data_IF_993476015245
#
_entry.id   IF_993476015245
#
_cell.length_a   1.000
_cell.length_b   1.000
_cell.length_c   1.000
_cell.angle_alpha   90.00
_cell.angle_beta   90.00
_cell.angle_gamma   90.00
#
_symmetry.space_group_name_H-M   'P 1'
#
loop_
_entity.id
_entity.type
_entity.pdbx_description
1 polymer ?
#
# COMPACT_ATOMS: atom_id res chain seq x y z
N UNK A 1 -31.86 -60.29 24.33
CA UNK A 1 -32.86 -59.63 24.41
C UNK A 1 -32.66 -58.53 22.97
N UNK A 2 -32.68 -58.88 21.90
CA UNK A 2 -34.03 -59.11 21.44
C UNK A 2 -34.70 -58.02 21.50
N UNK A 3 -35.19 -57.38 19.72
CA UNK A 3 -35.85 -56.31 19.20
C UNK A 3 -34.77 -55.53 18.26
N UNK A 4 -34.51 -54.68 17.35
CA UNK A 4 -35.21 -54.82 16.02
C UNK A 4 -36.20 -54.53 15.69
N UNK A 5 -36.15 -53.72 14.70
CA UNK A 5 -37.51 -52.97 13.56
C UNK A 5 -36.73 -52.45 12.74
N UNK A 6 -36.34 -52.15 11.47
CA UNK A 6 -36.44 -52.22 10.54
C UNK A 6 -37.81 -51.21 9.83
N UNK A 7 -37.91 -51.13 8.67
CA UNK A 7 -37.30 -51.16 6.85
C UNK A 7 -38.00 -49.50 7.11
N UNK A 8 -37.63 -48.68 5.49
CA UNK A 8 -37.80 -49.35 4.00
C UNK A 8 -36.69 -48.35 3.17
N UNK A 9 -36.43 -49.01 2.24
CA UNK A 9 -35.63 -48.70 0.94
C UNK A 9 -36.99 -48.29 -0.14
N UNK A 10 -36.66 -47.51 -0.79
CA UNK A 10 -37.61 -47.30 -2.33
C UNK A 10 -36.28 -46.45 -3.28
N UNK A 11 -36.34 -47.74 -4.36
CA UNK A 11 -35.44 -46.89 -5.51
C UNK A 11 -36.84 -47.12 -6.38
N UNK A 12 -36.61 -46.27 -7.33
CA UNK A 12 -37.50 -46.50 -8.67
C UNK A 12 -36.79 -45.65 -9.67
N UNK A 13 -36.61 -46.32 -10.86
CA UNK A 13 -36.00 -45.83 -12.39
C UNK A 13 -36.69 -45.47 -13.09
N UNK A 14 -36.31 -44.74 -13.97
CA UNK A 14 -36.94 -44.75 -15.14
C UNK A 14 -36.70 -43.43 -16.58
N UNK A 15 -35.48 -43.43 -16.85
CA UNK A 15 -35.43 -43.40 -18.58
C UNK A 15 -36.31 -42.00 -19.07
N UNK A 16 -35.23 -41.36 -19.39
CA UNK A 16 -35.31 -40.80 -20.93
C UNK A 16 -34.96 -39.49 -21.70
N UNK A 17 -33.71 -40.04 -22.02
CA UNK A 17 -33.25 -38.67 -23.36
C UNK A 17 -33.23 -37.33 -23.46
N UNK A 18 -31.84 -37.26 -24.45
CA UNK A 18 -31.67 -36.39 -24.88
C UNK A 18 -30.00 -35.96 -24.70
N UNK A 19 -29.23 -36.20 -25.92
CA UNK A 19 -27.68 -36.01 -26.30
C UNK A 19 -28.08 -34.44 -26.93
N UNK A 20 -27.23 -33.32 -26.52
CA UNK A 20 -26.24 -32.73 -28.13
C UNK A 20 -25.01 -32.63 -27.18
N UNK A 21 -23.93 -33.14 -27.18
CA UNK A 21 -22.35 -32.44 -28.08
C UNK A 21 -22.56 -31.61 -27.97
N UNK A 22 -21.43 -30.67 -27.24
CA UNK A 22 -20.08 -29.44 -27.49
C UNK A 22 -18.66 -30.17 -27.82
N UNK A 23 -17.83 -30.42 -28.75
CA UNK A 23 -16.68 -30.62 -28.93
C UNK A 23 -15.28 -29.99 -28.43
N UNK A 24 -14.64 -30.81 -27.40
CA UNK A 24 -13.20 -30.22 -27.10
C UNK A 24 -12.54 -30.16 -28.29
N UNK A 25 -12.07 -28.68 -28.26
CA UNK A 25 -10.72 -28.60 -29.57
C UNK A 25 -9.60 -28.63 -28.84
N UNK A 26 -8.92 -29.41 -29.44
CA UNK A 26 -7.03 -29.76 -28.99
C UNK A 26 -6.49 -28.08 -29.36
N UNK A 27 -5.61 -27.69 -28.29
CA UNK A 27 -4.61 -26.58 -28.62
C UNK A 27 -3.44 -27.14 -28.55
N UNK A 28 -2.62 -27.37 -29.92
CA UNK A 28 -1.29 -27.22 -30.53
C UNK A 28 -0.71 -26.81 -29.70
N UNK A 29 0.34 -26.67 -29.12
CA UNK A 29 1.77 -25.55 -28.83
C UNK A 29 2.80 -25.58 -29.77
N UNK A 30 2.92 -24.62 -30.14
CA UNK A 30 4.10 -24.64 -31.46
C UNK A 30 5.44 -24.04 -30.73
N UNK A 31 5.97 -24.39 -30.23
CA UNK A 31 7.77 -24.40 -29.79
C UNK A 31 8.13 -23.38 -31.10
N UNK A 32 8.72 -21.99 -31.19
CA UNK A 32 9.69 -21.83 -32.24
C UNK A 32 10.74 -21.07 -31.79
N UNK A 33 11.90 -21.69 -32.16
CA UNK A 33 13.33 -21.30 -31.56
C UNK A 33 14.21 -20.39 -32.53
N UNK A 34 14.92 -19.71 -32.02
CA UNK A 34 15.89 -18.87 -32.65
C UNK A 34 16.20 -18.12 -33.67
N UNK A 35 16.26 -17.05 -34.31
CA UNK A 35 17.48 -16.44 -35.17
C UNK A 35 17.84 -15.07 -34.74
N UNK A 36 18.98 -14.20 -34.41
CA UNK A 36 19.39 -13.08 -34.47
C UNK A 36 20.24 -12.24 -35.93
N UNK A 37 19.24 -10.95 -35.40
CA UNK A 37 20.40 -10.18 -36.60
C UNK A 37 20.22 -8.65 -36.37
N UNK A 38 21.21 -7.86 -36.25
CA UNK A 38 21.42 -6.49 -36.09
C UNK A 38 21.11 -5.60 -37.32
N UNK A 39 20.37 -4.51 -36.99
CA UNK A 39 20.96 -3.47 -37.70
C UNK A 39 20.39 -1.66 -37.78
N UNK A 40 21.17 -0.65 -37.47
CA UNK A 40 20.29 0.34 -36.92
C UNK A 40 19.58 1.19 -38.55
N UNK A 41 19.01 2.12 -37.67
CA UNK A 41 19.07 3.64 -38.01
C UNK A 41 17.77 4.17 -38.81
N UNK A 42 16.94 5.56 -38.38
CA UNK A 42 16.86 6.21 -39.36
C UNK A 42 15.06 6.67 -39.53
N UNK A 43 14.88 7.70 -38.69
CA UNK A 43 14.01 8.89 -38.79
C UNK A 43 12.55 9.05 -39.93
N UNK A 44 11.46 9.62 -39.72
CA UNK A 44 10.53 10.72 -39.96
C UNK A 44 9.60 10.05 -40.97
N UNK A 45 7.94 10.03 -39.91
CA UNK A 45 6.91 11.16 -40.28
C UNK A 45 5.73 10.28 -41.74
N UNK A 46 4.13 10.96 -41.01
CA UNK A 46 3.45 10.90 -41.40
C UNK A 46 2.53 9.87 -42.46
N UNK A 47 1.17 9.35 -41.50
CA UNK A 47 -0.24 9.66 -42.22
C UNK A 47 -0.44 8.79 -42.64
N UNK A 48 -2.30 8.83 -42.50
CA UNK A 48 -3.25 7.82 -42.47
C UNK A 48 -3.31 6.28 -43.04
N UNK A 49 -4.33 5.65 -42.63
CA UNK A 49 -5.39 5.39 -42.12
C UNK A 49 -6.30 4.57 -42.75
N UNK A 50 -7.15 3.70 -42.10
CA UNK A 50 -8.13 2.92 -42.53
C UNK A 50 -7.93 1.32 -42.33
N UNK A 51 -8.85 0.75 -41.67
CA UNK A 51 -8.89 -0.35 -41.41
C UNK A 51 -8.47 -1.32 -40.24
N UNK A 52 -9.43 -2.01 -39.11
CA UNK A 52 -11.10 -2.30 -39.38
C UNK A 52 -11.51 -3.23 -38.57
N UNK A 53 -12.43 -2.65 -37.43
CA UNK A 53 -12.67 -4.33 -36.59
C UNK A 53 -12.37 -5.10 -35.48
N UNK A 54 -11.50 -5.84 -34.72
CA UNK A 54 -12.93 -5.74 -33.67
C UNK A 54 -12.52 -5.25 -32.00
N UNK A 55 -12.88 -4.41 -31.87
CA UNK A 55 -12.55 -4.38 -30.29
C UNK A 55 -13.47 -4.72 -29.09
N UNK A 56 -14.05 -6.12 -28.79
CA UNK A 56 -14.76 -6.69 -28.03
C UNK A 56 -14.28 -6.54 -26.73
N UNK A 57 -13.29 -6.00 -26.17
CA UNK A 57 -13.36 -6.43 -24.96
C UNK A 57 -13.12 -4.80 -24.28
N UNK A 58 -13.34 -3.78 -24.18
CA UNK A 58 -13.30 -2.41 -23.84
C UNK A 58 -14.66 -2.15 -23.41
N UNK A 59 -16.08 -2.36 -23.00
CA UNK A 59 -16.70 -1.84 -22.39
C UNK A 59 -17.37 -2.39 -21.16
N UNK A 60 -16.34 -3.19 -19.85
CA UNK A 60 -17.20 -3.22 -19.04
C UNK A 60 -16.54 -1.95 -17.84
N UNK A 61 -15.32 -1.81 -18.66
CA UNK A 61 -14.35 -0.27 -17.39
C UNK A 61 -14.77 1.18 -17.52
N UNK A 62 -15.89 1.81 -18.72
CA UNK A 62 -16.45 2.73 -18.68
C UNK A 62 -17.82 2.92 -18.42
N UNK A 63 -18.39 1.65 -18.24
CA UNK A 63 -19.99 1.55 -17.59
C UNK A 63 -20.26 1.73 -16.02
N UNK A 64 -18.72 1.77 -15.25
CA UNK A 64 -18.51 1.73 -14.12
C UNK A 64 -17.74 3.11 -13.80
N UNK A 65 -17.32 3.92 -14.69
CA UNK A 65 -16.76 4.81 -14.06
C UNK A 65 -17.78 5.93 -14.30
N UNK A 66 -19.18 5.45 -15.21
CA UNK A 66 -20.05 6.67 -15.56
C UNK A 66 -20.93 6.29 -14.65
N UNK A 67 -21.56 5.28 -13.57
CA UNK A 67 -22.45 5.25 -12.85
C UNK A 67 -21.81 6.09 -11.38
N UNK A 68 -20.67 5.65 -11.15
CA UNK A 68 -20.22 6.98 -9.96
C UNK A 68 -20.17 8.36 -10.48
N UNK A 69 -20.42 8.55 -11.53
CA UNK A 69 -20.48 10.31 -12.02
C UNK A 69 -21.77 10.73 -11.61
N UNK A 70 -22.28 9.90 -11.85
CA UNK A 70 -24.02 10.61 -11.54
C UNK A 70 -24.86 10.56 -10.18
N UNK A 71 -24.10 9.94 -9.25
CA UNK A 71 -24.14 10.36 -7.53
C UNK A 71 -23.89 11.30 -6.98
N UNK A 72 -23.05 12.58 -7.54
CA UNK A 72 -22.51 13.69 -7.04
C UNK A 72 -22.81 15.17 -8.52
N UNK A 73 -25.00 14.91 -8.74
CA UNK A 73 -25.31 16.50 -9.08
C UNK A 73 -26.60 16.63 -8.78
N UNK A 74 -26.59 16.19 -7.36
CA UNK A 74 -28.50 16.11 -6.74
C UNK A 74 -28.65 16.33 -5.17
N UNK A 75 -27.82 17.28 -4.99
CA UNK A 75 -27.88 18.18 -4.16
C UNK A 75 -27.52 19.39 -3.62
N UNK A 76 -27.27 20.58 -4.32
CA UNK A 76 -26.76 21.80 -4.06
C UNK A 76 -27.61 22.63 -3.37
N UNK A 77 -27.89 23.08 -2.36
CA UNK A 77 -28.71 23.47 -1.32
C UNK A 77 -27.89 25.09 -1.58
N UNK A 78 -28.84 25.70 -2.32
CA UNK A 78 -28.38 26.98 -2.02
C UNK A 78 -27.64 27.70 -1.07
N UNK A 79 -26.47 27.95 -1.34
CA UNK A 79 -25.92 29.09 -0.39
C UNK A 79 -26.63 30.37 -0.77
N UNK A 80 -26.49 31.23 0.23
CA UNK A 80 -26.97 32.43 0.09
C UNK A 80 -25.95 33.60 -0.44
N UNK A 81 -26.34 34.21 -1.84
CA UNK A 81 -25.22 35.34 -2.11
C UNK A 81 -24.78 35.78 -1.45
N UNK A 82 -23.39 35.36 -0.80
CA UNK A 82 -22.68 36.82 -0.08
C UNK A 82 -22.08 37.58 -0.54
N UNK A 83 -22.92 38.96 -0.58
CA UNK A 83 -22.70 40.29 -1.32
C UNK A 83 -21.14 40.40 -1.03
N UNK A 84 -20.35 40.49 -1.96
CA UNK A 84 -19.05 41.05 -1.91
C UNK A 84 -18.89 42.86 -1.28
N UNK A 85 -18.77 42.45 -0.04
CA UNK A 85 -18.24 43.28 0.83
C UNK A 85 -16.75 44.04 0.36
N UNK A 86 -16.69 44.98 -0.76
CA UNK A 86 -15.97 45.95 -0.99
C UNK A 86 -15.98 46.65 0.43
N UNK A 87 -14.46 45.84 0.73
CA UNK A 87 -14.11 46.29 2.16
C UNK A 87 -13.73 47.81 1.89
N UNK A 88 -14.37 48.58 2.25
CA UNK A 88 -13.90 50.37 2.26
C UNK A 88 -13.17 49.54 3.55
N UNK A 89 -12.18 50.39 3.60
CA UNK A 89 -10.83 51.10 4.87
C UNK A 89 -12.12 51.55 5.63
N UNK A 90 -12.11 51.56 6.56
CA UNK A 90 -13.55 52.52 7.50
C UNK A 90 -13.16 53.84 7.38
N UNK A 91 -13.99 54.45 7.00
CA UNK A 91 -13.78 55.97 6.65
C UNK A 91 -13.79 57.03 7.87
N UNK A 92 -13.50 56.04 8.80
CA UNK A 92 -13.09 56.78 10.17
C UNK A 92 -11.52 56.64 10.69
N UNK A 93 -10.76 56.15 9.90
CA UNK A 93 -9.63 56.84 10.14
C UNK A 93 -8.72 58.09 9.77
N UNK A 94 -9.54 57.73 8.29
CA UNK A 94 -8.96 59.21 7.44
C UNK A 94 -9.66 60.70 8.50
N UNK A 95 -11.00 60.33 9.12
CA UNK A 95 -11.72 61.52 9.91
C UNK A 95 -10.49 61.81 11.08
N UNK A 96 -10.54 60.74 11.83
CA UNK A 96 -9.57 61.05 13.22
C UNK A 96 -7.98 61.38 13.12
N UNK A 97 -7.58 60.95 11.67
CA UNK A 97 -5.95 61.41 11.51
C UNK A 97 -6.30 62.62 11.06
N UNK A 98 -7.25 64.05 11.14
CA UNK A 98 -7.29 64.97 10.67
C UNK A 98 -7.85 65.79 11.81
N UNK A 99 -8.01 65.03 13.27
CA UNK A 99 -8.21 65.56 14.19
C UNK A 99 -7.32 66.01 15.66
N UNK A 100 -5.99 65.77 16.02
CA UNK A 100 -4.98 65.93 16.24
C UNK A 100 -3.84 64.52 15.39
N UNK A 101 -2.98 65.02 14.96
CA UNK A 101 -1.50 64.35 14.33
C UNK A 101 -0.87 63.56 15.41
N UNK A 102 -0.68 64.47 16.97
CA UNK A 102 0.17 64.02 18.11
C UNK A 102 -0.30 62.77 19.32
N UNK A 103 -2.08 62.74 19.02
CA UNK A 103 -3.21 62.10 19.77
C UNK A 103 -3.01 60.57 18.87
N UNK A 104 -3.20 60.52 17.32
CA UNK A 104 -2.41 59.54 16.70
C UNK A 104 -1.71 58.99 16.71
N UNK A 105 -0.19 59.98 17.18
CA UNK A 105 1.14 59.63 17.01
C UNK A 105 1.28 58.57 18.37
N UNK A 106 0.66 59.23 19.28
CA UNK A 106 0.75 58.05 20.46
C UNK A 106 -0.23 57.05 20.59
N UNK A 107 -1.19 56.79 20.10
CA UNK A 107 -2.10 55.81 19.89
C UNK A 107 -1.27 54.68 19.33
N UNK A 108 -0.37 54.89 18.31
CA UNK A 108 0.49 54.09 17.20
C UNK A 108 1.75 54.13 18.41
N UNK A 109 1.99 54.44 19.33
CA UNK A 109 3.07 54.38 20.07
C UNK A 109 3.00 53.45 21.18
N UNK A 110 1.80 53.71 21.63
CA UNK A 110 1.05 52.55 22.70
C UNK A 110 0.88 51.49 21.64
N UNK A 111 0.43 50.93 21.06
CA UNK A 111 -0.21 49.62 19.94
C UNK A 111 1.85 49.29 19.53
N UNK A 112 2.50 49.51 19.55
CA UNK A 112 4.19 49.26 19.23
C UNK A 112 4.64 48.77 20.39
N UNK A 113 3.96 49.81 21.45
CA UNK A 113 4.52 49.18 22.84
C UNK A 113 4.26 48.09 23.62
N UNK A 114 2.54 48.13 23.15
CA UNK A 114 1.67 46.86 23.75
C UNK A 114 2.56 45.74 22.71
N UNK A 115 2.56 45.61 21.64
CA UNK A 115 3.15 44.52 20.73
C UNK A 115 4.69 44.18 21.31
N UNK A 116 5.58 45.24 21.44
CA UNK A 116 6.93 44.89 21.66
C UNK A 116 6.82 44.61 23.36
N UNK A 117 6.49 44.88 23.93
CA UNK A 117 6.14 44.28 25.32
C UNK A 117 6.02 42.88 25.83
N UNK A 118 4.65 42.42 24.66
CA UNK A 118 4.20 41.31 25.04
C UNK A 118 5.09 40.02 24.27
N UNK A 119 5.53 40.70 23.01
CA UNK A 119 6.10 39.64 21.94
C UNK A 119 7.89 39.67 22.90
N UNK A 120 8.34 40.66 23.11
CA UNK A 120 9.53 39.99 24.26
C UNK A 120 9.25 39.24 25.14
N UNK A 121 8.28 39.66 25.93
CA UNK A 121 7.82 38.48 27.34
C UNK A 121 7.85 37.34 26.79
N UNK A 122 6.69 36.86 25.49
CA UNK A 122 6.47 35.64 25.02
C UNK A 122 7.72 35.25 25.02
N UNK A 123 8.67 35.42 24.06
CA UNK A 123 9.60 35.11 23.55
C UNK A 123 11.11 34.69 24.65
N UNK A 124 10.98 35.69 25.59
CA UNK A 124 12.07 35.83 26.83
C UNK A 124 11.32 34.08 27.61
N UNK A 125 10.63 34.12 27.82
CA UNK A 125 9.67 33.01 28.45
C UNK A 125 10.18 31.65 27.65
N UNK A 126 9.94 31.56 26.50
CA UNK A 126 9.58 30.83 25.74
C UNK A 126 11.29 30.22 25.42
N UNK A 127 12.10 31.14 25.53
CA UNK A 127 13.49 31.20 25.57
C UNK A 127 14.33 30.32 26.48
N UNK A 128 13.71 30.46 27.76
CA UNK A 128 13.93 30.02 29.11
C UNK A 128 15.75 30.32 29.18
N UNK A 129 16.38 31.34 29.20
CA UNK A 129 17.58 31.66 29.07
C UNK A 129 17.69 33.51 29.73
N UNK A 130 18.86 33.58 30.53
CA UNK A 130 19.39 34.91 30.24
C UNK A 130 19.28 35.57 29.05
N UNK A 131 19.08 36.82 28.78
CA UNK A 131 19.07 37.47 27.28
C UNK A 131 20.64 37.75 27.37
N UNK A 132 20.53 38.06 26.65
CA UNK A 132 21.99 38.93 25.67
C UNK A 132 21.54 40.30 24.86
N UNK A 133 22.51 40.95 24.81
CA UNK A 133 22.32 42.50 24.46
C UNK A 133 21.91 42.01 22.46
N UNK A 134 22.06 40.86 21.81
CA UNK A 134 21.78 40.76 20.67
C UNK A 134 20.74 39.88 20.48
N UNK A 135 19.94 39.73 21.25
CA UNK A 135 19.16 39.40 20.74
C UNK A 135 17.99 40.14 20.65
N UNK A 136 17.37 40.19 19.67
CA UNK A 136 16.66 40.84 18.43
C UNK A 136 15.28 41.47 18.85
N UNK A 137 14.35 40.88 19.94
CA UNK A 137 13.04 41.35 20.37
C UNK A 137 13.36 42.44 21.83
N UNK A 138 14.33 42.08 22.24
CA UNK A 138 14.94 43.05 23.08
C UNK A 138 15.53 44.23 22.66
N UNK A 139 16.36 44.02 21.53
CA UNK A 139 16.73 45.00 20.73
C UNK A 139 15.78 46.26 20.22
N UNK A 140 14.53 45.41 19.93
CA UNK A 140 13.30 46.42 19.56
C UNK A 140 12.07 46.77 20.30
N UNK A 141 12.74 46.41 21.63
CA UNK A 141 12.14 47.09 22.93
C UNK A 141 12.38 48.30 23.22
N UNK A 142 13.89 48.40 23.43
CA UNK A 142 14.81 49.39 23.35
C UNK A 142 14.37 50.38 22.36
N UNK A 143 14.55 50.15 21.24
CA UNK A 143 14.31 51.22 19.81
C UNK A 143 12.54 51.75 20.32
N UNK A 144 11.63 50.80 20.71
CA UNK A 144 10.18 51.37 21.03
C UNK A 144 10.11 52.18 22.07
N UNK A 145 11.16 51.76 23.33
CA UNK A 145 10.93 52.72 24.49
C UNK A 145 11.59 54.18 24.37
N UNK A 146 12.39 54.40 23.80
CA UNK A 146 13.13 55.50 23.18
C UNK A 146 12.49 56.15 22.17
N UNK A 147 11.34 55.67 21.69
CA UNK A 147 10.50 56.54 20.67
C UNK A 147 9.51 56.89 21.87
N UNK A 148 8.86 55.99 22.44
CA UNK A 148 7.88 56.41 23.68
C UNK A 148 8.31 57.71 24.34
N UNK A 149 9.42 57.15 24.86
CA UNK A 149 10.01 58.61 25.86
C UNK A 149 10.67 59.93 24.76
N UNK A 150 11.00 60.01 23.66
CA UNK A 150 11.01 61.03 22.97
C UNK A 150 10.13 61.67 22.18
N UNK A 151 8.81 61.25 22.19
CA UNK A 151 7.26 62.05 21.85
C UNK A 151 6.73 62.86 22.68
N UNK A 152 6.99 64.24 22.28
CA UNK A 152 6.76 65.15 22.46
C UNK A 152 7.61 66.08 23.38
N UNK A 153 8.84 65.35 23.24
CA UNK A 153 10.21 66.23 24.07
C UNK A 153 10.27 67.56 23.71
N UNK A 154 10.50 68.78 24.61
CA UNK A 154 10.57 70.14 24.20
C UNK A 154 11.83 69.87 23.26
N UNK A 155 11.89 70.73 22.08
CA UNK A 155 13.49 71.08 21.39
C UNK A 155 13.82 72.22 21.49
N UNK A 156 14.28 72.69 23.38
CA UNK A 156 14.61 73.92 23.27
C UNK A 156 15.63 74.07 22.75
N UNK A 157 16.25 75.30 21.79
CA UNK A 157 17.65 75.70 21.44
C UNK A 157 17.53 76.98 22.58
N UNK A 158 18.44 76.14 23.70
CA UNK A 158 18.90 76.88 24.93
C UNK A 158 20.40 77.84 24.42
N UNK A 159 20.12 78.69 24.92
CA UNK A 159 21.56 79.90 24.43
C UNK A 159 22.36 79.45 25.42
N UNK A 160 22.11 78.89 26.67
CA UNK A 160 22.92 78.49 27.48
C UNK A 160 23.09 76.74 27.90
N UNK A 161 23.35 75.66 26.96
CA UNK A 161 24.13 74.89 27.57
C UNK A 161 23.84 73.98 28.34
N UNK A 162 22.09 73.76 28.02
CA UNK A 162 21.59 72.14 28.12
C UNK A 162 20.94 71.57 26.83
N UNK A 163 20.87 71.10 26.13
CA UNK A 163 19.92 70.16 25.15
C UNK A 163 19.00 69.65 25.99
N UNK A 164 17.94 69.57 26.17
CA UNK A 164 17.02 68.89 26.90
C UNK A 164 16.37 67.22 26.35
N UNK A 165 18.24 66.67 25.81
CA UNK A 165 17.69 65.35 25.57
C UNK A 165 16.58 64.53 26.32
N UNK A 166 16.92 62.91 26.08
CA UNK A 166 16.35 61.92 26.59
C UNK A 166 16.83 61.65 28.19
N UNK A 167 17.91 62.12 28.17
CA UNK A 167 18.55 61.88 29.94
C UNK A 167 18.06 63.01 30.86
N UNK A 168 17.53 64.51 30.45
CA UNK A 168 16.92 64.86 31.11
C UNK A 168 15.67 64.43 32.33
N UNK A 169 14.78 64.06 31.40
CA UNK A 169 13.93 63.43 31.96
C UNK A 169 14.36 62.01 33.23
N UNK A 170 15.17 61.39 32.63
CA UNK A 170 15.78 60.04 33.43
C UNK A 170 16.57 60.63 34.73
N UNK A 171 17.58 61.57 34.32
CA UNK A 171 18.14 62.36 35.65
C UNK A 171 17.32 63.22 36.85
N UNK A 172 15.73 63.16 36.21
CA UNK A 172 14.89 63.26 37.16
C UNK A 172 14.33 62.04 38.51
N UNK A 173 14.94 61.00 37.46
CA UNK A 173 14.62 59.13 38.83
C UNK A 173 15.85 59.43 39.73
N UNK A 174 16.78 59.94 39.65
CA UNK A 174 18.01 60.16 40.43
C UNK A 174 17.49 60.66 41.99
N UNK A 175 16.72 62.09 41.33
CA UNK A 175 16.85 62.90 42.59
C UNK A 175 15.07 62.38 43.54
N UNK A 176 14.43 61.45 42.63
CA UNK A 176 13.29 60.82 43.02
C UNK A 176 12.99 60.00 44.39
N UNK A 177 13.66 58.69 43.69
CA UNK A 177 14.42 57.66 44.03
C UNK A 177 15.98 57.11 44.66
N UNK A 178 16.47 57.60 45.63
CA UNK A 178 17.73 57.17 45.85
C UNK A 178 18.28 55.59 45.32
N UNK A 179 17.44 55.06 45.17
CA UNK A 179 18.32 53.50 44.70
C UNK A 179 18.39 53.44 43.30
N UNK A 180 17.80 54.91 42.36
CA UNK A 180 17.96 55.13 41.09
C UNK A 180 19.89 55.47 41.12
N UNK A 181 19.98 55.96 41.98
CA UNK A 181 21.67 57.16 42.12
C UNK A 181 22.45 56.21 41.18
N UNK A 182 22.19 54.35 42.20
CA UNK A 182 23.66 53.70 41.57
C UNK A 182 23.64 53.52 39.95
N UNK A 183 22.56 53.34 39.21
CA UNK A 183 22.25 52.79 37.87
C UNK A 183 22.53 54.20 37.31
N UNK A 184 22.61 55.61 37.74
CA UNK A 184 22.70 57.34 37.18
C UNK A 184 24.28 57.39 37.03
N UNK A 185 25.02 57.22 38.34
CA UNK A 185 26.32 57.30 38.66
C UNK A 185 27.07 56.29 37.73
N UNK A 186 26.84 55.01 37.70
CA UNK A 186 27.43 53.57 36.33
C UNK A 186 27.17 54.57 34.87
N UNK A 187 26.05 55.31 34.73
CA UNK A 187 26.03 55.64 33.29
C UNK A 187 26.74 56.55 33.30
N UNK A 188 26.96 58.15 34.17
CA UNK A 188 27.97 58.74 34.03
C UNK A 188 29.46 58.13 33.93
N UNK A 189 29.61 57.31 34.70
CA UNK A 189 31.30 56.98 34.69
C UNK A 189 31.74 55.82 33.56
N UNK A 190 30.74 55.38 32.56
CA UNK A 190 31.08 54.63 31.62
C UNK A 190 31.83 55.16 30.99
N UNK A 191 33.02 54.48 30.11
CA UNK A 191 33.77 54.72 29.33
C UNK A 191 33.46 54.68 27.91
N UNK A 192 33.81 55.50 27.23
CA UNK A 192 32.76 55.27 25.89
C UNK A 192 31.55 56.11 25.70
N UNK A 193 30.79 56.81 26.25
CA UNK A 193 29.63 57.13 25.96
C UNK A 193 29.39 58.59 26.41
N UNK A 194 29.36 59.46 25.13
CA UNK A 194 29.73 61.21 24.84
C UNK A 194 28.39 61.47 24.68
N UNK A 195 27.66 60.71 24.34
CA UNK A 195 26.14 61.38 24.05
C UNK A 195 25.38 61.64 24.94
N UNK A 196 24.29 62.49 25.20
CA UNK A 196 23.10 62.11 26.59
C UNK A 196 22.25 61.18 25.62
N UNK A 197 22.02 60.91 24.46
CA UNK A 197 20.92 60.10 24.37
C UNK A 197 21.79 58.02 24.33
N UNK A 198 23.56 58.54 24.26
CA UNK A 198 23.80 56.97 24.77
C UNK A 198 23.86 56.69 26.40
N UNK A 199 23.70 57.88 26.84
CA UNK A 199 23.76 58.01 28.05
C UNK A 199 21.94 57.10 28.96
N UNK A 200 21.14 58.08 28.11
CA UNK A 200 19.88 57.45 28.41
C UNK A 200 19.37 55.85 27.90
N UNK A 201 20.05 55.23 26.37
CA UNK A 201 20.04 54.14 26.16
C UNK A 201 21.14 52.87 27.30
N UNK A 202 21.96 53.14 28.32
CA UNK A 202 22.59 52.98 28.80
C UNK A 202 22.00 52.79 29.92
N UNK A 203 20.97 53.67 30.12
CA UNK A 203 20.60 53.90 31.64
C UNK A 203 19.11 52.79 31.52
N UNK A 204 18.79 52.69 30.42
CA UNK A 204 17.17 51.78 30.31
C UNK A 204 17.61 50.54 30.25
N UNK A 205 18.78 50.16 29.68
CA UNK A 205 19.63 48.66 29.53
C UNK A 205 19.38 48.34 31.19
N UNK A 206 20.73 49.09 32.04
CA UNK A 206 20.89 48.79 33.30
C UNK A 206 19.52 48.78 34.19
N UNK A 207 18.58 49.72 33.98
CA UNK A 207 16.90 49.82 34.66
C UNK A 207 16.44 48.78 34.53
N UNK A 208 16.25 47.60 33.12
CA UNK A 208 15.79 46.73 32.48
C UNK A 208 16.57 45.60 33.77
N UNK A 209 18.04 45.63 33.82
CA UNK A 209 18.49 44.68 34.48
C UNK A 209 18.32 44.37 35.39
N UNK A 210 18.29 45.37 36.33
CA UNK A 210 17.74 45.46 38.01
C UNK A 210 16.08 45.42 37.93
N UNK A 211 15.33 45.15 37.02
CA UNK A 211 14.18 44.63 36.85
C UNK A 211 13.29 46.02 37.29
N UNK A 212 13.64 47.30 37.72
CA UNK A 212 12.90 47.99 38.07
C UNK A 212 12.74 49.57 37.34
N UNK A 213 12.84 49.08 36.03
CA UNK A 213 12.91 49.87 34.82
C UNK A 213 10.85 50.49 34.67
N UNK A 214 10.14 49.57 34.98
CA UNK A 214 8.34 49.98 35.21
C UNK A 214 8.48 50.83 36.42
N UNK A 215 9.39 50.66 37.64
CA UNK A 215 8.89 51.23 39.24
C UNK A 215 10.02 52.88 38.60
N UNK A 216 10.74 52.91 38.53
CA UNK A 216 11.35 54.37 37.63
C UNK A 216 10.73 54.88 36.67
N UNK A 217 9.85 54.59 35.67
CA UNK A 217 9.12 55.53 34.79
C UNK A 217 7.32 55.99 35.42
N UNK A 218 7.34 54.83 36.60
CA UNK A 218 6.00 55.26 37.05
C UNK A 218 6.63 56.32 38.11
N UNK A 219 7.73 56.69 38.36
CA UNK A 219 8.17 57.80 39.55
C UNK A 219 8.07 59.06 38.38
N UNK A 220 8.52 58.84 37.72
CA UNK A 220 8.15 60.07 35.98
C UNK A 220 6.56 60.74 36.02
N UNK A 221 6.32 59.33 35.58
CA UNK A 221 4.54 60.02 35.33
C UNK A 221 3.73 60.27 36.58
N UNK A 222 4.30 60.06 38.18
CA UNK A 222 3.37 60.39 38.74
C UNK A 222 3.80 61.70 39.15
N UNK A 223 4.78 62.13 39.09
CA UNK A 223 5.39 63.71 38.72
C UNK A 223 4.92 64.46 37.54
N UNK A 224 3.97 64.47 37.14
CA UNK A 224 4.11 65.70 36.45
C UNK A 224 4.11 66.98 35.85
N UNK A 225 4.14 67.22 37.20
CA UNK A 225 4.87 68.91 37.82
C UNK A 225 6.31 69.21 37.09
N UNK A 226 7.03 67.94 37.57
CA UNK A 226 8.38 68.00 37.18
C UNK A 226 8.76 67.56 35.71
N UNK A 227 7.96 66.56 35.16
CA UNK A 227 7.93 66.13 33.99
C UNK A 227 7.35 66.73 32.65
N UNK A 228 6.83 68.44 33.22
CA UNK A 228 6.17 68.67 32.45
C UNK A 228 7.23 69.94 31.53
N UNK A 229 8.14 69.69 32.30
CA UNK A 229 9.15 70.76 32.19
C UNK A 229 10.56 70.30 31.23
N UNK A 230 10.28 69.41 30.82
CA UNK A 230 11.16 68.41 29.57
C UNK A 230 9.84 67.91 28.12
N UNK A 231 8.64 67.65 28.22
CA UNK A 231 6.99 67.31 27.48
C UNK A 231 6.43 68.50 27.39
N UNK A 232 5.83 68.46 26.02
CA UNK A 232 4.87 69.09 25.73
C UNK A 232 3.46 68.55 26.54
N UNK A 233 2.13 69.24 26.24
CA UNK A 233 0.79 69.18 27.41
C UNK A 233 0.74 67.65 26.52
N UNK A 234 0.79 67.43 25.37
CA UNK A 234 0.19 66.57 24.70
C UNK A 234 1.28 65.34 24.35
N UNK A 235 2.45 65.15 24.89
CA UNK A 235 3.48 64.01 24.88
C UNK A 235 2.68 62.95 25.71
N UNK A 236 3.34 61.67 25.09
CA UNK A 236 3.01 60.17 25.81
C UNK A 236 3.08 59.91 26.77
N UNK A 237 4.37 60.55 27.56
CA UNK A 237 4.51 60.49 29.06
C UNK A 237 3.60 61.13 29.92
N UNK A 238 2.61 62.52 29.30
CA UNK A 238 1.75 63.23 30.21
C UNK A 238 0.69 62.79 30.39
N UNK A 239 0.35 61.93 28.63
CA UNK A 239 -0.80 61.18 28.93
C UNK A 239 -1.46 60.43 28.99
N UNK A 240 -2.88 59.54 29.16
CA UNK A 240 -3.11 57.82 29.68
C UNK A 240 -2.16 57.06 29.17
N UNK A 241 -1.84 57.05 27.54
CA UNK A 241 -0.85 56.15 27.38
C UNK A 241 0.55 55.78 27.77
N UNK A 242 1.38 57.00 28.29
CA UNK A 242 2.12 56.73 29.17
C UNK A 242 2.23 56.11 30.36
N UNK A 243 0.77 55.82 30.99
CA UNK A 243 0.47 55.12 32.08
C UNK A 243 0.18 53.56 31.92
N UNK A 244 -0.43 53.44 30.59
CA UNK A 244 -0.77 52.17 30.42
C UNK A 244 0.78 51.03 29.97
N UNK A 245 1.42 51.62 29.34
CA UNK A 245 3.01 51.58 28.82
C UNK A 245 3.49 51.19 30.03
N UNK A 246 3.61 51.97 31.61
CA UNK A 246 4.53 51.75 32.53
C UNK A 246 4.04 51.04 33.29
N UNK A 247 2.23 50.39 33.02
CA UNK A 247 1.94 48.95 33.70
C UNK A 247 1.87 48.26 33.04
N UNK A 248 2.39 47.84 31.89
CA UNK A 248 2.65 46.64 30.92
C UNK A 248 3.90 46.46 31.08
N UNK A 249 4.99 47.30 31.34
CA UNK A 249 6.26 47.31 31.55
C UNK A 249 6.59 46.79 33.11
N UNK A 250 5.28 46.47 33.93
CA UNK A 250 5.84 45.49 35.44
C UNK A 250 5.96 43.88 34.83
N UNK A 251 5.34 43.71 33.21
CA UNK A 251 5.58 42.11 33.27
C UNK A 251 7.10 41.64 32.54
N UNK A 252 8.00 42.77 32.65
CA UNK A 252 9.27 42.84 31.77
C UNK A 252 10.03 41.94 33.33
N UNK A 253 9.30 42.67 34.30
CA UNK A 253 9.99 41.74 35.95
C UNK A 253 10.85 40.63 35.88
N UNK A 254 9.98 39.82 35.23
CA UNK A 254 10.24 38.00 34.85
C UNK A 254 11.28 37.73 34.28
N UNK A 255 11.61 38.83 33.39
CA UNK A 255 12.67 38.65 32.58
C UNK A 255 14.12 38.49 33.12
N UNK A 256 15.26 37.82 33.16
CA UNK A 256 16.54 37.65 33.24
C UNK A 256 17.42 38.66 32.08
N UNK A 257 17.75 39.26 32.09
CA UNK A 257 18.92 39.74 31.35
C UNK A 257 20.30 39.99 31.45
N UNK A 258 21.16 39.52 31.06
CA UNK A 258 22.59 40.58 31.18
C UNK A 258 23.70 40.83 30.10
N UNK A 259 23.27 42.65 29.99
CA UNK A 259 23.59 43.21 28.85
C UNK A 259 25.07 44.23 28.97
N UNK A 260 25.64 43.64 28.16
CA UNK A 260 26.67 44.39 27.89
C UNK A 260 26.57 45.46 27.64
N UNK A 261 26.36 47.00 28.38
CA UNK A 261 26.73 48.62 28.07
C UNK A 261 28.22 48.83 27.89
N UNK A 262 29.31 47.93 28.59
CA UNK A 262 30.33 48.56 28.36
C UNK A 262 31.13 47.98 26.90
N UNK A 263 31.43 48.90 26.02
CA UNK A 263 32.32 48.50 24.70
C UNK A 263 31.21 48.78 23.85
N UNK A 264 29.87 48.39 23.59
CA UNK A 264 29.05 48.73 23.30
C UNK A 264 28.80 49.98 22.28
N UNK A 265 28.78 50.65 20.99
CA UNK A 265 28.82 52.22 20.83
C UNK A 265 26.87 52.41 20.37
N UNK A 266 26.51 52.82 22.13
CA UNK A 266 24.96 53.33 22.11
C UNK A 266 24.78 54.83 21.50
N UNK A 267 26.08 55.84 21.41
CA UNK A 267 26.08 56.59 20.80
C UNK A 267 25.45 56.92 19.62
N UNK A 268 26.09 56.02 18.60
CA UNK A 268 25.57 55.99 17.21
C UNK A 268 24.46 54.55 16.81
N UNK A 269 24.08 54.21 17.33
CA UNK A 269 22.97 53.30 17.40
C UNK A 269 21.82 53.99 16.40
N UNK A 270 21.38 53.63 15.67
CA UNK A 270 20.02 54.64 14.67
C UNK A 270 19.10 52.87 14.94
N UNK A 271 18.06 53.32 16.00
CA UNK A 271 16.83 52.40 16.31
C UNK A 271 15.97 52.39 15.03
N UNK A 272 16.15 51.39 14.19
CA UNK A 272 14.53 51.37 12.78
C UNK A 272 13.70 50.26 13.76
N UNK A 273 12.54 51.02 14.20
CA UNK A 273 11.52 49.42 14.45
C UNK A 273 11.31 48.73 13.31
N UNK A 274 11.35 47.28 13.24
CA UNK A 274 10.79 46.30 12.60
C UNK A 274 9.28 45.98 13.02
N UNK A 275 8.94 45.97 11.67
CA UNK A 275 7.53 45.66 11.27
C UNK A 275 7.51 44.00 10.84
N UNK A 276 8.46 43.69 10.38
CA UNK A 276 8.25 42.11 10.19
C UNK A 276 8.17 41.21 11.23
N UNK A 277 8.77 41.31 12.48
CA UNK A 277 8.34 40.69 13.84
C UNK A 277 6.88 40.52 13.61
N UNK A 278 6.13 41.62 13.37
CA UNK A 278 4.63 41.88 13.62
C UNK A 278 3.87 41.14 12.87
N UNK A 279 4.01 41.61 11.79
CA UNK A 279 3.22 41.58 10.68
C UNK A 279 3.10 39.77 10.51
N UNK A 280 4.02 38.92 10.81
CA UNK A 280 4.35 37.67 10.48
C UNK A 280 3.37 36.55 11.36
N UNK A 281 2.67 37.11 12.73
CA UNK A 281 2.08 36.51 13.79
C UNK A 281 0.84 36.38 13.71
N UNK A 282 -0.45 37.43 12.86
CA UNK A 282 -1.56 37.74 12.97
C UNK A 282 -2.12 36.91 12.00
N UNK A 283 -1.02 36.51 10.56
CA UNK A 283 -2.73 36.15 9.71
C UNK A 283 -1.94 34.18 10.22
N UNK A 284 -1.16 33.87 10.88
CA UNK A 284 -1.04 32.29 11.04
C UNK A 284 -1.59 32.04 12.51
N UNK A 285 -1.86 33.08 13.43
CA UNK A 285 -2.47 32.15 14.51
C UNK A 285 -3.73 31.52 14.56
N UNK A 286 -4.80 33.09 13.93
CA UNK A 286 -5.87 32.32 13.67
C UNK A 286 -6.73 31.09 12.48
N UNK A 287 -5.67 31.16 11.77
CA UNK A 287 -5.81 30.11 10.54
C UNK A 287 -4.76 28.59 11.20
N UNK A 288 -4.02 28.73 12.05
CA UNK A 288 -3.22 28.03 12.25
C UNK A 288 -4.05 26.88 13.26
N UNK A 289 -5.12 27.22 14.20
CA UNK A 289 -5.43 26.51 15.38
C UNK A 289 -6.49 25.43 14.16
N UNK A 290 -7.10 26.33 13.16
CA UNK A 290 -8.24 25.33 12.70
C UNK A 290 -7.29 24.92 11.65
N UNK A 291 -6.20 25.30 10.88
CA UNK A 291 -5.48 24.82 10.06
C UNK A 291 -4.43 23.27 11.17
N UNK A 292 -4.27 23.32 12.07
CA UNK A 292 -3.87 22.45 12.69
C UNK A 292 -4.56 21.66 13.52
N UNK A 293 -5.89 21.36 13.50
CA UNK A 293 -7.37 20.82 13.92
C UNK A 293 -7.36 19.69 12.59
N UNK A 294 -7.60 20.78 11.42
CA UNK A 294 -7.87 20.00 9.93
C UNK A 294 -6.28 19.10 9.53
N UNK A 295 -5.19 19.72 9.85
CA UNK A 295 -3.73 18.37 9.75
C UNK A 295 -4.02 17.51 10.73
N UNK A 296 -4.50 17.89 11.65
CA UNK A 296 -4.68 16.65 12.82
C UNK A 296 -5.50 15.42 12.72
N UNK A 297 -6.87 15.98 11.59
CA UNK A 297 -8.01 15.03 11.12
C UNK A 297 -7.59 14.34 10.02
N UNK A 298 -6.99 14.96 8.97
CA UNK A 298 -5.94 14.71 7.52
C UNK A 298 -5.05 13.32 8.11
N UNK A 299 -3.99 13.62 9.04
CA UNK A 299 -2.66 13.02 9.95
C UNK A 299 -3.67 11.77 10.30
N UNK A 300 -5.15 11.51 10.84
CA UNK A 300 -5.65 10.86 11.58
C UNK A 300 -6.16 9.83 10.29
N UNK A 301 -6.79 10.39 9.54
CA UNK A 301 -7.47 9.78 8.57
C UNK A 301 -5.99 9.13 7.46
N UNK A 302 -5.01 9.23 7.56
CA UNK A 302 -4.31 9.31 6.59
C UNK A 302 -3.28 7.90 7.51
N UNK A 303 -3.08 7.95 8.75
CA UNK A 303 -2.81 6.59 9.45
C UNK A 303 -3.83 5.45 9.53
N UNK A 304 -5.20 6.26 9.48
CA UNK A 304 -6.31 5.15 9.23
C UNK A 304 -6.28 4.48 7.71
N UNK A 305 -6.18 4.77 6.83
CA UNK A 305 -5.92 4.20 5.45
C UNK A 305 -4.48 3.96 5.05
N UNK A 306 -3.12 4.27 5.86
CA UNK A 306 -2.16 3.53 5.96
C UNK A 306 -2.21 2.22 6.49
N UNK A 307 -2.28 2.09 7.63
CA UNK A 307 -3.07 0.67 8.46
C UNK A 307 -3.98 -0.09 7.85
N UNK A 308 -4.75 0.10 6.77
CA UNK A 308 -6.05 -0.59 5.90
C UNK A 308 -5.07 -1.00 4.65
N UNK A 309 -4.27 -0.17 4.40
CA UNK A 309 -3.26 -0.61 3.25
C UNK A 309 -2.13 -1.77 3.86
N UNK A 310 -1.82 -1.69 4.99
CA UNK A 310 -0.81 -2.24 5.45
C UNK A 310 -1.88 -3.80 6.00
N UNK A 311 -2.82 -3.88 6.07
CA UNK A 311 -3.99 -4.89 6.21
C UNK A 311 -4.01 -5.31 4.97
N UNK A 312 -4.28 -4.54 3.79
CA UNK A 312 -4.57 -5.30 2.21
C UNK A 312 -3.22 -5.70 1.91
N UNK A 313 -2.25 -5.45 1.83
CA UNK A 313 -1.19 -5.60 1.51
C UNK A 313 -0.41 -6.91 2.52
N UNK A 314 -0.80 -7.43 3.62
CA UNK A 314 -0.56 -8.62 4.16
C UNK A 314 -1.72 -10.18 3.96
N UNK A 315 -3.27 -9.34 3.45
CA UNK A 315 -3.78 -10.06 3.06
C UNK A 315 -3.58 -10.46 1.33
N UNK A 316 -3.10 -9.49 1.07
CA UNK A 316 -2.63 -10.03 -1.05
C UNK A 316 -0.98 -10.58 -0.91
N UNK A 317 -0.21 -10.42 0.22
CA UNK A 317 0.40 -11.22 0.46
C UNK A 317 0.44 -12.63 0.86
N UNK A 318 -0.96 -12.81 1.44
CA UNK A 318 -1.21 -14.33 1.98
C UNK A 318 -1.72 -14.65 1.04
N UNK A 319 -2.28 -14.34 -0.03
CA UNK A 319 -3.09 -14.85 -0.45
C UNK A 319 -2.10 -15.37 -2.26
N UNK A 320 -1.34 -14.16 -2.54
CA UNK A 320 0.08 -14.77 -3.34
C UNK A 320 0.87 -16.18 -2.71
N UNK A 321 0.93 -16.21 -1.84
CA UNK A 321 1.76 -17.44 -1.18
C UNK A 321 0.84 -18.88 -1.31
N UNK A 322 -1.15 -18.85 -0.48
CA UNK A 322 -2.06 -19.52 -1.74
C UNK A 322 -1.80 -19.86 -2.51
N UNK A 323 -2.06 -19.05 -3.50
CA UNK A 323 -1.75 -19.10 -5.02
C UNK A 323 -0.70 -20.12 -5.59
N UNK A 324 0.59 -19.16 -5.08
CA UNK A 324 1.91 -20.00 -5.40
C UNK A 324 1.87 -21.58 -4.51
N UNK A 325 1.79 -21.79 -3.45
CA UNK A 325 1.42 -23.37 -2.88
C UNK A 325 0.26 -24.19 -3.54
N UNK A 326 -0.59 -23.66 -4.24
CA UNK A 326 -1.18 -23.74 -5.09
C UNK A 326 -0.63 -24.50 -6.59
N UNK A 327 -0.22 -23.36 -7.02
CA UNK A 327 0.43 -23.61 -8.18
C UNK A 327 1.54 -24.98 -8.27
N UNK A 328 2.29 -24.78 -7.07
CA UNK A 328 3.12 -25.88 -7.24
C UNK A 328 2.32 -27.58 -6.45
N UNK A 329 1.32 -27.37 -6.17
CA UNK A 329 0.89 -28.78 -5.73
C UNK A 329 -0.17 -28.82 -7.30
N UNK A 330 -0.45 -27.94 -8.08
CA UNK A 330 -0.95 -28.75 -9.18
C UNK A 330 0.01 -28.96 -10.26
N UNK A 331 1.38 -28.59 -10.28
CA UNK A 331 2.35 -28.85 -10.88
C UNK A 331 2.80 -30.72 -10.78
N UNK A 332 3.22 -30.98 -9.64
CA UNK A 332 3.40 -32.40 -8.54
C UNK A 332 1.95 -32.92 -9.42
N UNK A 333 0.64 -32.71 -8.88
CA UNK A 333 -0.19 -33.64 -9.62
C UNK A 333 -0.24 -33.61 -11.05
N UNK A 334 -0.22 -32.87 -11.85
CA UNK A 334 0.18 -33.02 -13.50
C UNK A 334 0.99 -33.95 -13.70
N UNK A 335 2.76 -33.75 -13.00
CA UNK A 335 3.97 -34.68 -13.08
C UNK A 335 3.15 -36.42 -12.62
N UNK A 336 2.57 -36.48 -11.75
CA UNK A 336 2.22 -37.53 -10.76
C UNK A 336 0.73 -38.49 -12.14
N UNK A 337 0.30 -37.53 -12.57
CA UNK A 337 -0.93 -37.79 -13.70
C UNK A 337 0.02 -38.43 -15.23
N UNK A 338 0.63 -37.53 -15.39
CA UNK A 338 1.61 -38.32 -16.69
C UNK A 338 2.58 -39.41 -15.78
N UNK A 339 3.06 -39.87 -15.06
CA UNK A 339 3.64 -41.14 -14.82
C UNK A 339 2.42 -42.29 -14.53
N UNK A 340 1.77 -41.59 -13.93
CA UNK A 340 0.16 -42.90 -14.33
C UNK A 340 -0.24 -43.24 -15.18
N UNK A 341 0.15 -42.13 -16.09
CA UNK A 341 -0.47 -42.46 -17.64
C UNK A 341 0.59 -43.10 -18.54
N UNK A 342 1.88 -43.04 -18.17
CA UNK A 342 2.77 -43.87 -18.63
C UNK A 342 2.66 -45.07 -17.85
N UNK A 343 2.20 -45.28 -16.97
CA UNK A 343 2.05 -46.50 -16.33
C UNK A 343 0.59 -47.65 -16.87
N UNK A 344 -0.07 -47.07 -17.20
CA UNK A 344 -1.18 -47.60 -18.12
C UNK A 344 -0.56 -47.92 -18.93
N UNK A 345 -0.27 -47.15 -19.89
CA UNK A 345 0.10 -47.48 -21.44
C UNK A 345 1.04 -48.94 -20.96
N UNK A 346 2.08 -48.95 -20.37
CA UNK A 346 3.00 -50.10 -19.75
C UNK A 346 2.17 -51.04 -19.93
N UNK A 347 1.25 -51.17 -18.86
CA UNK A 347 0.02 -52.52 -18.80
C UNK A 347 -0.55 -52.60 -19.75
N UNK A 348 -1.03 -51.80 -20.46
CA UNK A 348 -2.02 -52.14 -21.80
C UNK A 348 -1.01 -52.82 -22.79
N UNK A 349 0.15 -52.41 -23.00
CA UNK A 349 1.02 -53.24 -23.84
C UNK A 349 1.86 -54.61 -23.30
N UNK A 350 1.49 -54.60 -22.26
CA UNK A 350 2.22 -56.11 -21.53
C UNK A 350 0.66 -56.77 -21.53
N UNK A 351 -0.27 -56.38 -21.67
CA UNK A 351 -1.49 -56.95 -21.62
C UNK A 351 -2.49 -57.55 -22.91
N UNK A 352 -1.80 -56.83 -23.83
CA UNK A 352 -2.17 -56.95 -25.20
C UNK A 352 -1.29 -58.24 -25.77
N UNK A 353 0.15 -58.06 -25.21
CA UNK A 353 1.23 -58.68 -25.40
C UNK A 353 0.96 -60.23 -24.75
N UNK A 354 0.38 -60.50 -23.78
CA UNK A 354 -0.15 -61.66 -23.26
C UNK A 354 -1.46 -62.06 -23.64
N UNK A 355 -1.96 -61.58 -24.22
CA UNK A 355 -3.18 -62.01 -25.40
C UNK A 355 -2.60 -62.57 -26.62
N UNK A 356 -2.00 -61.76 -27.36
CA UNK A 356 -1.27 -61.79 -28.39
C UNK A 356 -0.63 -63.47 -27.95
N UNK A 357 0.34 -64.29 -27.23
CA UNK A 357 0.98 -65.04 -26.95
C UNK A 357 -0.38 -66.38 -26.45
N UNK A 358 -1.59 -66.02 -25.48
CA UNK A 358 -2.17 -66.67 -25.31
C UNK A 358 -2.68 -67.41 -26.86
N UNK A 359 -3.24 -66.04 -27.64
CA UNK A 359 -3.83 -66.32 -29.13
C UNK A 359 -2.70 -67.46 -29.44
N UNK A 360 -1.21 -67.43 -29.58
CA UNK A 360 -0.75 -68.04 -30.34
C UNK A 360 -0.21 -69.69 -29.39
N UNK A 361 -0.33 -69.54 -28.32
CA UNK A 361 -0.55 -70.84 -27.91
C UNK A 361 -1.59 -71.93 -27.64
N UNK A 362 -2.94 -71.34 -27.96
CA UNK A 362 -3.95 -71.36 -28.46
C UNK A 362 -4.16 -72.24 -29.65
N UNK A 363 -3.53 -71.31 -30.81
CA UNK A 363 -3.53 -71.51 -32.12
C UNK A 363 -2.64 -73.02 -32.47
N UNK A 364 -1.33 -72.82 -31.89
CA UNK A 364 -0.56 -73.74 -31.67
C UNK A 364 -0.90 -75.47 -31.26
N UNK A 365 -1.58 -75.04 -30.07
CA UNK A 365 -2.34 -76.53 -29.83
C UNK A 365 -3.76 -76.91 -30.22
N UNK A 366 -4.05 -76.22 -30.89
CA UNK A 366 -5.12 -76.64 -32.22
C UNK A 366 -4.60 -77.30 -33.18
N UNK A 367 -3.68 -76.66 -33.44
CA UNK A 367 -2.99 -77.42 -34.48
C UNK A 367 -2.35 -78.93 -34.03
N UNK A 368 -1.52 -78.53 -33.12
CA UNK A 368 -1.04 -79.81 -32.63
C UNK A 368 -2.42 -80.91 -32.32
N UNK A 369 -3.12 -80.36 -31.67
CA UNK A 369 -4.36 -81.35 -31.78
C UNK A 369 -5.44 -82.11 -33.08
N UNK A 370 -5.25 -81.00 -33.86
CA UNK A 370 -5.63 -81.36 -35.68
C UNK A 370 -4.69 -82.88 -36.31
N UNK A 371 -3.65 -82.30 -35.84
CA UNK A 371 -2.62 -83.57 -35.86
C UNK A 371 -2.83 -84.58 -35.51
N UNK A 372 -2.45 -83.93 -34.72
CA UNK A 372 -2.81 -85.67 -33.36
C UNK A 372 -4.24 -86.59 -33.47
N UNK A 373 -5.85 -85.53 -34.01
CA UNK A 373 -6.71 -86.29 -34.77
C UNK A 373 -6.47 -86.86 -36.24
N UNK A 374 -5.95 -86.43 -36.80
CA UNK A 374 -5.52 -86.73 -38.02
C UNK A 374 -4.81 -88.28 -38.15
N UNK A 375 -3.69 -88.53 -37.49
CA UNK A 375 -2.58 -89.46 -36.68
C UNK A 375 -3.48 -90.93 -36.50
N UNK A 376 -4.64 -90.02 -35.62
CA UNK A 376 -5.83 -91.34 -34.79
C UNK A 376 -6.18 -91.36 -35.39
N UNK A 377 -6.66 -90.76 -36.75
CA UNK A 377 -8.19 -91.17 -37.68
C UNK A 377 -7.23 -92.38 -38.67
N UNK A 378 -6.08 -91.80 -39.46
CA UNK A 378 -5.06 -92.64 -40.12
C UNK A 378 -4.76 -93.80 -39.59
N UNK A 379 -4.53 -94.28 -38.67
CA UNK A 379 -4.36 -95.22 -37.62
C UNK A 379 -5.56 -96.14 -37.29
N UNK A 380 -6.60 -95.53 -37.01
CA UNK A 380 -8.04 -96.04 -37.29
C UNK A 380 -7.88 -96.68 -38.73
N UNK A 381 -8.00 -95.90 -39.53
CA UNK A 381 -8.44 -96.38 -40.41
C UNK A 381 -7.61 -97.57 -41.11
N UNK A 382 -6.40 -97.59 -41.27
CA UNK A 382 -5.50 -98.29 -41.01
C UNK A 382 -5.72 -100.03 -40.71
N UNK A 383 -5.92 -99.92 -39.22
CA UNK A 383 -6.52 -100.97 -38.43
C UNK A 383 -7.74 -101.27 -39.08
N UNK A 384 -9.22 -100.29 -39.31
CA UNK A 384 -10.21 -101.06 -40.01
C UNK A 384 -9.70 -101.68 -41.26
N UNK A 385 -9.17 -101.22 -42.44
CA UNK A 385 -8.54 -101.70 -43.52
C UNK A 385 -8.27 -102.91 -43.28
N UNK A 386 -6.57 -103.00 -42.30
CA UNK A 386 -6.30 -104.14 -42.50
C UNK A 386 -7.19 -104.99 -41.28
N UNK A 387 -8.14 -105.16 -40.43
CA UNK A 387 -9.06 -105.94 -40.07
C UNK A 387 -10.05 -106.29 -41.38
N UNK A 388 -10.56 -105.89 -42.09
CA UNK A 388 -11.03 -105.60 -43.15
C UNK A 388 -10.16 -107.08 -44.07
N UNK A 389 -9.36 -107.05 -44.58
CA UNK A 389 -8.20 -107.35 -45.26
C UNK A 389 -7.80 -109.12 -44.75
N UNK A 390 -8.13 -109.28 -43.26
CA UNK A 390 -8.01 -109.95 -42.41
C UNK A 390 -9.36 -111.07 -42.57
N UNK A 391 -10.71 -110.23 -42.40
CA UNK A 391 -12.10 -110.97 -42.23
C UNK A 391 -12.43 -111.31 -43.85
N UNK A 392 -11.69 -111.06 -44.87
CA UNK A 392 -11.44 -111.23 -46.11
C UNK A 392 -10.67 -112.31 -46.34
N UNK A 393 -9.66 -112.43 -45.80
CA UNK A 393 -8.76 -113.80 -45.47
C UNK A 393 -9.51 -114.87 -44.71
N UNK A 394 -9.81 -114.65 -43.87
CA UNK A 394 -10.65 -115.37 -43.13
C UNK A 394 -11.60 -116.06 -43.97
N UNK A 395 -12.84 -115.31 -44.47
CA UNK A 395 -13.98 -115.72 -45.15
C UNK A 395 -13.21 -116.41 -46.28
N UNK A 396 -12.52 -116.31 -46.89
CA UNK A 396 -11.71 -117.22 -48.00
C UNK A 396 -11.46 -118.10 -47.61
N UNK A 397 -10.08 -118.21 -46.39
CA UNK A 397 -9.89 -119.67 -46.11
C UNK A 397 -11.17 -120.34 -45.59
N UNK A 398 -12.42 -119.71 -44.91
CA UNK A 398 -13.36 -120.61 -44.40
C UNK A 398 -14.33 -121.17 -45.77
N UNK A 399 -13.99 -120.27 -46.46
CA UNK A 399 -14.45 -121.22 -48.45
C UNK A 399 -13.69 -122.15 -48.80
N UNK A 400 -12.50 -121.68 -48.57
CA UNK A 400 -11.63 -122.57 -49.05
C UNK A 400 -11.97 -124.06 -48.55
N UNK A 401 -12.04 -124.37 -46.83
CA UNK A 401 -12.74 -125.26 -45.85
C UNK A 401 -13.44 -125.96 -46.34
N UNK A 402 -14.66 -125.15 -46.41
CA UNK A 402 -15.95 -125.38 -47.24
C UNK A 402 -15.82 -126.38 -48.36
N UNK A 403 -14.90 -125.63 -49.45
CA UNK A 403 -14.84 -126.38 -50.62
C UNK A 403 -14.30 -127.77 -50.26
N UNK A 404 -12.95 -127.84 -50.02
CA UNK A 404 -12.02 -128.68 -49.45
C UNK A 404 -13.16 -129.92 -48.40
N UNK A 405 -14.02 -129.61 -47.85
CA UNK A 405 -15.17 -130.24 -46.88
C UNK A 405 -16.51 -131.02 -47.75
N UNK A 406 -16.72 -130.44 -49.06
CA UNK A 406 -17.47 -130.68 -49.73
C UNK A 406 -16.57 -131.76 -51.02
N UNK A 407 -15.63 -130.97 -51.21
CA UNK A 407 -14.71 -132.53 -52.27
C UNK A 407 -14.21 -133.68 -51.53
N UNK A 408 -13.90 -133.67 -50.07
CA UNK A 408 -13.86 -134.79 -49.32
C UNK A 408 -15.19 -135.41 -49.05
N UNK A 409 -16.18 -134.90 -49.28
CA UNK A 409 -17.73 -135.31 -49.07
C UNK A 409 -17.28 -136.04 -50.08
N UNK A 410 -17.33 -135.91 -51.43
CA UNK A 410 -17.71 -136.04 -53.01
C UNK A 410 -16.64 -137.40 -53.23
N UNK A 411 -15.47 -136.83 -52.97
CA UNK A 411 -14.57 -138.23 -52.98
C UNK A 411 -14.94 -139.14 -52.04
N UNK A 412 -15.14 -138.90 -50.44
CA UNK A 412 -16.16 -140.12 -49.76
C UNK A 412 -17.14 -140.90 -50.45
N UNK A 413 -17.94 -140.19 -51.24
CA UNK A 413 -19.31 -140.41 -51.66
C UNK A 413 -18.70 -141.69 -52.86
N UNK A 414 -17.85 -140.68 -53.66
CA UNK A 414 -17.17 -141.73 -54.96
C UNK A 414 -16.70 -142.83 -54.31
N UNK A 415 -16.26 -142.93 -53.56
CA UNK A 415 -14.78 -143.87 -52.76
C UNK A 415 -16.17 -144.91 -52.01
N UNK A 416 -17.07 -144.56 -51.56
CA UNK A 416 -18.23 -145.36 -50.87
C UNK A 416 -18.93 -146.17 -52.34
N UNK A 417 -18.79 -145.32 -53.14
CA UNK A 417 -19.83 -145.88 -54.62
C UNK A 417 -18.82 -147.21 -55.52
N UNK A 418 -17.53 -146.57 -55.33
CA UNK A 418 -16.62 -147.25 -56.13
C UNK A 418 -16.22 -148.60 -55.08
N UNK A 419 -16.34 -148.72 -53.89
CA UNK A 419 -16.40 -149.53 -52.73
C UNK A 419 -17.27 -150.59 -52.91
N UNK A 420 -18.66 -149.35 -53.02
CA UNK A 420 -19.76 -150.46 -53.39
C UNK A 420 -20.26 -151.38 -54.74
N UNK A 421 -19.76 -150.74 -55.54
CA UNK A 421 -19.56 -151.55 -57.01
C UNK A 421 -18.21 -152.59 -56.89
N UNK A 422 -17.58 -152.44 -56.44
CA UNK A 422 -16.47 -153.67 -56.13
C UNK A 422 -17.07 -154.72 -55.31
N UNK A 423 -17.74 -154.16 -54.13
CA UNK A 423 -18.78 -155.08 -53.28
C UNK A 423 -19.21 -155.92 -53.64
N UNK A 424 -20.32 -155.03 -55.03
CA UNK A 424 -21.43 -156.03 -55.73
C UNK A 424 -20.70 -157.23 -56.69
N UNK A 425 -19.96 -156.24 -57.30
CA UNK A 425 -18.88 -157.29 -58.14
C UNK A 425 -17.83 -158.68 -57.28
N UNK A 426 -17.43 -158.19 -56.30
CA UNK A 426 -16.85 -159.44 -55.62
C UNK A 426 -18.13 -160.64 -55.28
N UNK A 427 -19.44 -160.24 -55.01
CA UNK A 427 -20.86 -160.92 -54.53
C UNK A 427 -21.12 -162.00 -55.49
N UNK A 428 -20.55 -161.27 -57.16
CA UNK A 428 -21.34 -161.68 -58.16
C UNK A 428 -20.55 -162.84 -58.74
N UNK A 429 -19.13 -162.71 -58.60
CA UNK A 429 -18.56 -163.68 -58.95
C UNK A 429 -18.05 -164.75 -57.81
N UNK A 430 -18.41 -165.30 -56.52
CA UNK A 430 -18.03 -166.37 -55.87
C UNK A 430 -19.73 -167.09 -56.05
N UNK A 431 -20.83 -167.48 -56.64
CA UNK A 431 -21.63 -168.68 -57.09
C UNK A 431 -21.41 -168.60 -58.15
#
# INVERSE_FOLDING_TARGET
MASSAEHDLALSEADSSREKTHVFGVLRLQEDKTAGGEKASGSTVRGGGGGGGDGRWQAPIFALARKASETISGSIHVLPKVSEHRTSLPGDWTVQALRDPMAMERTNLLNMAKLSIKGLIESALSFGRTLDSDYPPLQQFFVVMEHCLKHGLKVKKSFLGYNKSLWGPLELVEKLCPEAAEISASVRDLPGLKTPLGRARAWLRLALMQKRLADYLRLLITRKDLLSDFYETSALMLEEEGAVIVGLLVGLNVIDANLCVKGEDLDSQVGVIDFSMYLKNDIDDYRSEERNSQIASILDQKNYVEELNRQLNSTVHGLQGRVDSLEKSNSKLIEELAIAKNNIIKLQEENQQLRSENNLILLKAQQHLEVTQGDVSLERDTYKQSRQGLDEMYNEARRQLKEECQLRQVIRCTCVEHVWKTFTYTKSVTH
#
